data_IF_389508184174
#
_entry.id   IF_389508184174
#
_cell.length_a   1.000
_cell.length_b   1.000
_cell.length_c   1.000
_cell.angle_alpha   90.00
_cell.angle_beta   90.00
_cell.angle_gamma   90.00
#
_symmetry.space_group_name_H-M   'P 1'
#
loop_
_entity.id
_entity.type
_entity.pdbx_description
1 polymer ?
#
# COMPACT_ATOMS: atom_id res chain seq x y z
N UNK A 1 13.20 -10.22 -2.31
CA UNK A 1 13.34 -8.83 -2.55
C UNK A 1 13.44 -7.49 -1.62
N UNK A 2 14.18 -6.72 -1.59
CA UNK A 2 14.07 -5.60 -0.69
C UNK A 2 13.34 -4.40 -0.90
N UNK A 3 12.53 -4.16 -0.46
CA UNK A 3 11.68 -2.54 -0.73
C UNK A 3 12.72 -1.37 -0.28
N UNK A 4 12.11 -0.56 -0.62
CA UNK A 4 13.04 0.82 -0.27
C UNK A 4 12.44 1.56 1.09
N UNK A 5 13.61 1.53 2.06
CA UNK A 5 12.96 1.78 3.22
C UNK A 5 13.74 3.18 3.85
N UNK A 6 12.22 4.24 4.43
CA UNK A 6 12.47 5.08 4.95
C UNK A 6 12.42 5.64 6.70
N UNK A 7 13.17 5.78 7.29
CA UNK A 7 12.49 6.13 8.69
C UNK A 7 12.51 7.35 8.63
N UNK A 8 11.08 7.64 9.08
CA UNK A 8 10.93 9.39 9.05
C UNK A 8 10.06 9.18 10.94
N UNK A 9 10.91 10.19 11.98
CA UNK A 9 9.87 10.03 12.77
C UNK A 9 9.81 8.63 13.48
N UNK A 10 8.43 9.04 13.50
CA UNK A 10 7.62 7.76 14.74
C UNK A 10 7.43 6.70 13.32
N UNK A 11 7.43 6.93 11.91
CA UNK A 11 6.88 5.91 11.05
C UNK A 11 7.86 5.14 9.93
N UNK A 12 7.38 4.90 9.62
CA UNK A 12 8.31 3.81 8.31
C UNK A 12 7.67 3.95 7.29
N UNK A 13 8.75 4.75 5.92
CA UNK A 13 8.09 4.70 5.18
C UNK A 13 8.60 3.83 3.99
N UNK A 14 7.61 3.02 3.05
CA UNK A 14 8.37 1.57 2.20
C UNK A 14 7.71 1.92 0.82
N UNK A 15 8.27 2.20 -0.14
CA UNK A 15 8.18 2.12 -1.34
C UNK A 15 7.96 1.21 -2.06
N UNK A 16 7.19 0.80 -2.71
CA UNK A 16 6.87 -0.58 -3.49
C UNK A 16 7.00 -0.30 -4.45
N UNK A 17 7.46 -1.34 -5.56
CA UNK A 17 7.77 -1.70 -6.81
C UNK A 17 6.62 -1.11 -7.80
N UNK A 18 7.58 -1.24 -9.09
CA UNK A 18 6.42 -1.03 -10.72
C UNK A 18 5.29 -2.26 -10.43
N UNK A 19 5.69 -2.87 -10.35
CA UNK A 19 4.68 -4.30 -10.06
C UNK A 19 4.40 -4.62 -9.10
N UNK A 20 2.90 -4.64 -8.84
CA UNK A 20 2.27 -5.29 -7.56
C UNK A 20 1.12 -6.27 -7.93
N UNK A 21 1.39 -7.46 -8.74
CA UNK A 21 0.37 -8.00 -9.19
C UNK A 21 0.44 -9.49 -8.73
N UNK A 22 0.00 -10.97 -9.43
CA UNK A 22 0.19 -12.27 -8.94
C UNK A 22 1.43 -12.48 -9.15
N UNK A 23 2.37 -12.40 -9.83
CA UNK A 23 3.83 -12.14 -10.25
C UNK A 23 4.75 -12.14 -8.94
N UNK A 24 4.23 -10.98 -8.60
CA UNK A 24 5.08 -10.68 -7.14
C UNK A 24 4.38 -10.50 -6.02
N UNK A 25 3.39 -10.83 -5.72
CA UNK A 25 2.80 -10.69 -3.91
C UNK A 25 3.58 -11.63 -3.33
N UNK A 26 3.95 -12.66 -3.50
CA UNK A 26 4.45 -13.58 -2.59
C UNK A 26 6.21 -13.45 -2.11
N UNK A 27 6.56 -12.20 -2.75
CA UNK A 27 7.81 -12.01 -2.49
C UNK A 27 7.36 -10.52 -1.83
N UNK A 28 6.88 -9.69 -2.10
CA UNK A 28 5.99 -8.56 -1.69
C UNK A 28 5.81 -8.87 0.31
N UNK A 29 4.63 -9.48 0.37
CA UNK A 29 4.40 -10.54 1.25
C UNK A 29 5.63 -10.78 2.16
N UNK A 30 6.56 -11.53 1.67
CA UNK A 30 7.74 -11.91 2.83
C UNK A 30 8.32 -10.92 3.29
N UNK A 31 8.41 -9.69 2.13
CA UNK A 31 9.27 -8.48 2.69
C UNK A 31 8.43 -7.64 3.76
N UNK A 32 7.19 -7.60 3.43
CA UNK A 32 6.20 -7.13 4.45
C UNK A 32 6.18 -7.05 5.81
N UNK A 33 6.00 -8.77 5.59
CA UNK A 33 5.25 -9.57 6.83
C UNK A 33 6.42 -8.78 8.06
N UNK A 34 7.50 -9.03 8.44
CA UNK A 34 8.23 -8.11 9.53
C UNK A 34 7.64 -7.25 9.79
N UNK A 35 7.35 -6.40 9.01
CA UNK A 35 7.26 -5.21 9.12
C UNK A 35 5.80 -4.41 10.00
N UNK A 36 4.87 -5.37 9.44
CA UNK A 36 3.40 -5.76 10.03
C UNK A 36 3.61 -5.87 11.39
N UNK A 37 4.42 -6.32 12.12
CA UNK A 37 4.73 -7.04 13.39
C UNK A 37 5.65 -5.91 14.90
N UNK A 38 6.13 -5.21 14.13
CA UNK A 38 7.32 -4.09 14.58
C UNK A 38 6.50 -3.20 15.22
N UNK A 39 5.45 -3.69 14.85
CA UNK A 39 4.60 -2.01 16.46
C UNK A 39 5.24 -0.75 16.11
N UNK A 40 5.15 -0.31 14.80
CA UNK A 40 5.68 0.74 14.24
C UNK A 40 4.49 1.21 13.04
N UNK A 41 4.06 2.71 12.77
CA UNK A 41 3.02 2.98 11.88
C UNK A 41 4.01 3.22 10.59
N UNK A 42 2.96 2.81 9.33
CA UNK A 42 3.97 2.35 8.35
C UNK A 42 3.46 3.02 7.42
N UNK A 43 3.89 3.65 6.09
CA UNK A 43 3.28 4.15 5.10
C UNK A 43 3.82 3.32 4.32
N UNK A 44 2.93 2.75 3.07
CA UNK A 44 3.35 2.51 1.77
C UNK A 44 2.72 3.52 0.74
N UNK A 45 4.36 3.67 -0.24
CA UNK A 45 4.22 4.79 -0.99
C UNK A 45 4.36 4.12 -2.62
N UNK A 46 2.71 4.55 -3.04
CA UNK A 46 2.47 3.99 -4.12
C UNK A 46 2.95 4.32 -5.45
N UNK A 47 4.23 5.49 -5.30
CA UNK A 47 4.11 6.33 -6.79
C UNK A 47 4.47 5.61 -7.42
N UNK A 48 5.43 4.70 -7.35
CA UNK A 48 6.05 3.91 -8.57
C UNK A 48 5.26 2.45 -9.37
N UNK A 49 4.03 2.30 -8.71
CA UNK A 49 3.76 1.24 -8.66
C UNK A 49 2.50 1.80 -10.25
N UNK A 50 3.16 0.75 -11.60
CA UNK A 50 2.56 0.89 -12.83
C UNK A 50 1.91 -0.09 -12.94
N UNK A 51 1.70 -1.39 -12.66
CA UNK A 51 0.96 -2.25 -12.73
C UNK A 51 0.66 -3.08 -11.29
N UNK A 52 -1.00 -3.04 -11.19
CA UNK A 52 -1.24 -4.21 -10.35
C UNK A 52 -2.53 -4.80 -10.47
N UNK A 53 -2.84 -5.92 -9.59
CA UNK A 53 -4.14 -6.78 -9.83
C UNK A 53 -4.89 -6.81 -9.35
N UNK A 54 -5.81 -8.00 -8.87
CA UNK A 54 -6.54 -7.65 -8.10
C UNK A 54 -5.94 -8.32 -6.56
N UNK A 55 -4.96 -9.15 -7.17
CA UNK A 55 -4.41 -10.15 -6.32
C UNK A 55 -3.18 -8.93 -5.31
N UNK A 56 -2.46 -8.04 -6.16
CA UNK A 56 -1.60 -7.14 -5.30
C UNK A 56 -2.71 -6.41 -4.62
N UNK A 57 -4.25 -5.78 -5.00
CA UNK A 57 -4.75 -4.94 -4.48
C UNK A 57 -5.36 -5.87 -3.43
N UNK A 58 -5.63 -7.21 -3.09
CA UNK A 58 -6.17 -8.44 -1.73
C UNK A 58 -4.77 -8.08 -0.82
N UNK A 59 -3.40 -8.53 -1.70
CA UNK A 59 -2.28 -8.13 -0.50
C UNK A 59 -2.06 -6.54 -0.13
N UNK A 60 -2.64 -5.75 -0.15
CA UNK A 60 -2.66 -4.47 0.61
C UNK A 60 -3.62 -4.13 1.37
N UNK A 61 -4.91 -4.78 1.38
CA UNK A 61 -5.92 -5.26 2.03
C UNK A 61 -5.47 -5.93 3.05
N UNK A 62 -4.43 -6.40 2.56
CA UNK A 62 -4.86 -7.69 3.93
C UNK A 62 -3.71 -7.14 5.03
N UNK A 63 -2.62 -6.61 4.28
CA UNK A 63 -1.54 -5.92 5.24
C UNK A 63 -2.54 -4.35 5.76
N UNK A 64 -3.04 -4.03 5.05
CA UNK A 64 -3.91 -3.22 6.23
C UNK A 64 -4.65 -3.72 7.49
N UNK A 65 -5.03 -4.35 7.10
CA UNK A 65 -5.93 -5.51 8.51
C UNK A 65 -5.17 -6.03 9.50
N UNK A 66 -4.20 -6.79 9.26
CA UNK A 66 -2.91 -7.25 9.84
C UNK A 66 -2.06 -6.21 10.60
N UNK A 67 -1.81 -4.98 10.08
CA UNK A 67 -1.33 -3.71 10.77
C UNK A 67 -2.25 -3.11 11.98
N UNK A 68 -3.89 -3.30 11.44
CA UNK A 68 -4.85 -2.68 12.26
C UNK A 68 -4.76 -3.56 13.54
N UNK A 69 -4.68 -5.12 13.25
CA UNK A 69 -4.91 -5.85 13.98
C UNK A 69 -3.69 -6.19 15.17
N UNK A 70 -2.67 -5.21 15.37
CA UNK A 70 -1.99 -5.38 15.60
C UNK A 70 -1.97 -3.97 16.34
N UNK A 71 -2.77 -3.36 16.22
CA UNK A 71 -2.77 -2.08 16.81
C UNK A 71 -2.26 -0.69 16.32
N UNK A 72 -1.51 -0.93 14.84
CA UNK A 72 -0.55 0.36 14.53
C UNK A 72 -1.15 0.26 12.89
N UNK A 73 -1.72 2.09 12.28
CA UNK A 73 -2.07 2.19 11.33
C UNK A 73 -0.83 2.03 10.23
N UNK A 74 -1.57 1.31 8.99
CA UNK A 74 -0.94 1.47 8.26
C UNK A 74 -1.61 1.86 6.46
N UNK A 75 -1.42 3.64 6.12
CA UNK A 75 -0.80 3.86 5.27
C UNK A 75 -1.26 3.88 3.70
N UNK A 76 -1.74 3.90 3.05
CA UNK A 76 -1.57 3.86 1.45
C UNK A 76 -0.85 5.45 0.96
N UNK A 77 -0.27 5.93 0.33
CA UNK A 77 0.00 7.17 0.02
C UNK A 77 0.77 7.25 -1.06
N UNK A 78 0.50 8.45 -1.61
CA UNK A 78 1.41 8.35 -3.49
C UNK A 78 0.69 8.03 -4.19
N UNK A 79 -0.76 7.63 -4.37
CA UNK A 79 -1.20 6.45 -4.95
C UNK A 79 -0.91 7.25 -6.55
N UNK A 80 -0.39 5.99 -6.94
CA UNK A 80 -0.60 6.09 -8.99
C UNK A 80 -1.54 6.04 -9.68
N UNK A 81 -2.02 6.31 -10.65
CA UNK A 81 -2.86 6.17 -11.82
C UNK A 81 -3.19 4.46 -11.67
N UNK A 82 -2.05 3.98 -11.21
CA UNK A 82 -2.74 2.44 -11.75
C UNK A 82 -3.30 1.86 -10.39
N UNK A 83 -3.15 2.42 -9.64
CA UNK A 83 -3.76 2.33 -8.12
C UNK A 83 -5.22 2.92 -7.91
N UNK A 84 -5.45 3.96 -7.94
CA UNK A 84 -6.49 4.94 -7.96
C UNK A 84 -7.30 3.95 -9.21
N UNK A 85 -7.04 3.75 -10.51
CA UNK A 85 -7.97 3.38 -11.21
C UNK A 85 -8.60 1.83 -10.69
N UNK A 86 -7.88 1.20 -10.19
CA UNK A 86 -7.87 -0.05 -9.31
C UNK A 86 -8.96 0.25 -8.30
N UNK A 87 -9.05 0.82 -7.33
CA UNK A 87 -9.49 1.17 -6.38
C UNK A 87 -10.73 1.68 -6.76
N UNK A 88 -11.12 2.61 -8.22
CA UNK A 88 -12.15 3.26 -8.47
C UNK A 88 -12.88 1.22 -9.18
N UNK A 89 -12.57 1.02 -9.52
CA UNK A 89 -13.15 0.37 -10.32
C UNK A 89 -13.66 -0.76 -9.56
N UNK A 90 -12.95 -1.08 -8.31
CA UNK A 90 -13.44 -1.78 -6.85
C UNK A 90 -14.33 -0.92 -5.75
N UNK A 91 -14.34 0.20 -5.67
CA UNK A 91 -15.18 0.92 -5.15
C UNK A 91 -14.29 0.79 -3.67
N UNK A 92 -12.71 0.83 -3.78
CA UNK A 92 -12.62 0.79 -2.26
C UNK A 92 -12.09 1.76 -1.97
N UNK A 93 -11.51 3.14 -2.65
CA UNK A 93 -11.44 4.00 -1.85
C UNK A 93 -11.17 4.67 -0.60
N UNK A 94 -12.80 4.34 -0.52
CA UNK A 94 -13.33 4.92 1.10
C UNK A 94 -12.54 3.96 2.35
N UNK A 95 -13.35 2.77 1.73
CA UNK A 95 -12.61 1.49 2.28
C UNK A 95 -11.10 1.91 3.28
N UNK A 96 -10.15 1.91 2.27
CA UNK A 96 -8.97 2.11 2.76
C UNK A 96 -8.64 3.64 3.67
N UNK A 97 -9.81 4.70 3.47
CA UNK A 97 -9.26 5.76 4.31
C UNK A 97 -8.60 6.41 4.25
N UNK A 98 -7.41 6.43 3.17
CA UNK A 98 -6.28 7.26 3.22
C UNK A 98 -6.77 8.41 1.84
N UNK A 99 -5.81 9.75 2.33
CA UNK A 99 -6.39 10.35 1.19
C UNK A 99 -5.26 10.38 0.39
N UNK A 100 -6.51 10.50 -0.87
CA UNK A 100 -5.62 10.01 -2.07
C UNK A 100 -5.02 11.79 -2.85
N UNK A 101 -3.39 11.88 -2.97
CA UNK A 101 -2.70 13.07 -3.18
C UNK A 101 -2.83 13.65 -4.78
N UNK A 102 -3.24 12.76 -5.31
CA UNK A 102 -3.10 12.96 -6.98
C UNK A 102 -4.55 13.72 -7.90
N UNK A 103 -4.51 14.21 -8.12
CA UNK A 103 -5.33 15.08 -9.12
C UNK A 103 -6.49 14.49 -9.06
N UNK A 104 -6.61 13.03 -9.39
CA UNK A 104 -7.58 12.39 -9.40
C UNK A 104 -8.38 12.62 -8.66
N UNK A 105 -7.97 12.53 -7.48
CA UNK A 105 -8.62 12.66 -5.93
C UNK A 105 -9.54 13.76 -6.26
N UNK A 106 -10.16 14.37 -7.09
CA UNK A 106 -10.78 15.78 -7.31
C UNK A 106 -11.76 15.61 -8.15
N UNK A 107 -11.48 14.21 -8.91
CA UNK A 107 -12.53 13.91 -10.10
C UNK A 107 -14.00 13.51 -9.63
N UNK A 108 -15.16 14.32 -10.08
CA UNK A 108 -16.25 14.33 -9.82
C UNK A 108 -17.13 12.82 -9.48
#
# INVERSE_FOLDING_TARGET
MELQREQQGDKTVLTLPDDVTIYTVAELKEALSPLLHQGQVLELNLANVTEIDSAGLQLLLAAKKTALANGYPLHLVWHSYAVLELLELCQLSGFFGDPTLLPHAEHP
#
